data_IF_184431124601
#
_entry.id   IF_184431124601
#
_cell.length_a   1.000
_cell.length_b   1.000
_cell.length_c   1.000
_cell.angle_alpha   90.00
_cell.angle_beta   90.00
_cell.angle_gamma   90.00
#
_symmetry.space_group_name_H-M   'P 1'
#
loop_
_entity.id
_entity.type
_entity.pdbx_description
1 polymer ?
#
# COMPACT_ATOMS: atom_id res chain seq x y z
N UNK A 1 0.58 -22.85 -2.37
CA UNK A 1 0.68 -22.07 -2.86
C UNK A 1 2.17 -21.17 -3.06
N UNK A 2 2.90 -20.69 -1.85
CA UNK A 2 3.91 -19.97 -1.74
C UNK A 2 5.02 -20.66 -1.91
N UNK A 3 4.73 -21.66 -2.15
CA UNK A 3 6.10 -22.40 -2.34
C UNK A 3 7.89 -21.93 -1.82
N UNK A 4 7.64 -21.58 -0.73
CA UNK A 4 8.81 -21.03 0.55
C UNK A 4 8.80 -21.87 1.39
N UNK A 5 9.90 -22.26 1.68
CA UNK A 5 10.55 -23.55 2.56
C UNK A 5 10.88 -22.98 4.35
N UNK A 6 9.16 -23.06 4.69
CA UNK A 6 9.09 -22.57 6.18
C UNK A 6 10.38 -22.83 7.24
N UNK A 7 11.05 -23.95 6.65
CA UNK A 7 12.64 -24.38 7.56
C UNK A 7 13.66 -22.58 7.54
N UNK A 8 13.15 -22.02 6.58
CA UNK A 8 13.73 -20.92 6.42
C UNK A 8 13.00 -19.28 7.20
N UNK A 9 12.04 -19.40 7.55
CA UNK A 9 11.40 -18.43 7.94
C UNK A 9 11.72 -18.38 9.68
N UNK A 10 11.53 -17.15 10.28
CA UNK A 10 11.76 -17.45 11.63
C UNK A 10 10.65 -17.73 12.56
N UNK A 11 10.20 -18.45 13.26
CA UNK A 11 9.19 -18.62 14.06
C UNK A 11 8.85 -17.66 15.46
N UNK A 12 7.56 -16.98 15.88
CA UNK A 12 7.88 -16.47 16.95
C UNK A 12 6.51 -16.72 17.43
N UNK A 13 6.32 -17.47 18.69
CA UNK A 13 5.10 -17.36 19.64
C UNK A 13 4.41 -16.13 20.24
N UNK A 14 4.07 -15.38 19.29
CA UNK A 14 3.00 -14.54 19.50
C UNK A 14 3.01 -14.30 17.69
N UNK A 15 1.68 -13.26 17.87
CA UNK A 15 1.01 -13.41 16.25
C UNK A 15 0.18 -11.87 16.53
N UNK A 16 -0.29 -11.55 15.36
CA UNK A 16 -1.57 -10.45 15.54
C UNK A 16 -2.62 -11.07 14.55
N UNK A 17 -3.95 -9.97 14.97
CA UNK A 17 -5.08 -9.90 14.30
C UNK A 17 -5.90 -11.44 15.09
N UNK A 18 -5.79 -11.27 16.42
CA UNK A 18 -5.73 -12.79 17.32
C UNK A 18 -5.06 -14.32 16.73
N UNK A 19 -4.07 -14.35 16.02
CA UNK A 19 -3.67 -15.44 15.79
C UNK A 19 -2.80 -16.02 16.96
N UNK A 20 -1.88 -16.91 16.88
CA UNK A 20 -1.30 -17.05 18.16
C UNK A 20 0.22 -17.01 18.34
N UNK A 21 0.85 -16.98 16.91
CA UNK A 21 1.81 -16.96 16.12
C UNK A 21 2.36 -16.77 14.78
N UNK A 22 3.09 -16.59 14.66
CA UNK A 22 3.36 -16.24 13.31
C UNK A 22 5.02 -16.79 12.97
N UNK A 23 5.03 -17.07 11.33
CA UNK A 23 6.31 -17.18 10.64
C UNK A 23 6.83 -15.88 9.76
N UNK A 24 7.97 -15.78 9.70
CA UNK A 24 8.42 -14.52 9.20
C UNK A 24 9.31 -14.94 8.39
N UNK A 25 9.64 -14.43 6.75
CA UNK A 25 10.67 -14.39 6.16
C UNK A 25 10.84 -12.58 5.61
N UNK A 26 11.99 -11.95 6.23
CA UNK A 26 11.95 -10.52 6.14
C UNK A 26 10.72 -9.98 6.43
N UNK A 27 10.38 -9.31 5.12
CA UNK A 27 8.81 -8.51 5.32
C UNK A 27 7.56 -9.48 4.80
N UNK A 28 7.55 -10.70 4.72
CA UNK A 28 6.60 -11.91 4.73
C UNK A 28 6.28 -12.21 5.85
N UNK A 29 5.10 -12.28 6.07
CA UNK A 29 4.47 -12.27 7.38
C UNK A 29 2.78 -14.19 7.22
N UNK A 30 3.60 -14.98 7.83
CA UNK A 30 2.39 -15.87 8.20
C UNK A 30 2.06 -16.34 9.30
N UNK A 31 0.90 -16.08 9.48
CA UNK A 31 -0.01 -16.35 10.71
C UNK A 31 -0.36 -17.18 10.94
N UNK A 32 -0.65 -18.06 12.21
CA UNK A 32 -1.32 -19.49 12.49
C UNK A 32 -1.78 -19.63 13.64
N UNK A 33 -2.51 -19.98 13.73
CA UNK A 33 -3.34 -20.99 15.69
C UNK A 33 -3.71 -21.96 15.36
N UNK A 34 -3.44 -22.66 16.67
CA UNK A 34 -4.56 -24.15 16.93
C UNK A 34 -5.07 -24.58 16.42
N UNK A 35 -6.22 -23.04 16.61
CA UNK A 35 -7.81 -23.24 15.64
C UNK A 35 -7.50 -23.35 14.27
N UNK A 36 -7.64 -24.68 14.02
CA UNK A 36 -8.11 -25.11 12.31
C UNK A 36 -8.98 -24.17 11.77
N UNK A 37 -10.12 -23.64 12.18
CA UNK A 37 -11.15 -23.18 11.22
C UNK A 37 -11.08 -21.74 11.49
N UNK A 38 -9.79 -21.39 11.57
CA UNK A 38 -9.40 -20.06 11.74
C UNK A 38 -8.78 -19.72 10.38
N UNK A 39 -8.08 -20.84 9.62
CA UNK A 39 -6.99 -20.93 8.84
C UNK A 39 -5.72 -20.36 9.00
N UNK A 40 -5.23 -19.61 7.72
CA UNK A 40 -3.81 -18.67 8.14
C UNK A 40 -4.21 -17.59 6.77
N UNK A 41 -3.09 -16.64 7.62
CA UNK A 41 -3.35 -14.95 7.02
C UNK A 41 -1.91 -15.04 6.55
N UNK A 42 -1.74 -14.89 5.20
CA UNK A 42 -0.74 -14.22 5.05
C UNK A 42 -0.69 -12.23 4.64
N UNK A 43 0.43 -12.21 5.26
CA UNK A 43 0.67 -10.73 5.13
C UNK A 43 1.76 -10.06 4.02
N UNK A 44 1.45 -9.01 3.04
CA UNK A 44 2.61 -8.55 2.64
C UNK A 44 2.53 -7.10 2.55
N UNK A 45 3.19 -6.45 3.63
CA UNK A 45 3.38 -5.28 3.60
C UNK A 45 3.97 -4.45 2.43
N UNK A 46 4.20 -3.67 2.22
CA UNK A 46 5.43 -2.47 1.23
C UNK A 46 6.54 -3.14 0.60
N UNK A 47 7.84 -3.39 1.58
CA UNK A 47 8.91 -3.88 1.00
C UNK A 47 8.21 -5.55 1.09
N UNK A 48 7.58 -6.05 1.67
CA UNK A 48 6.95 -7.85 1.58
C UNK A 48 6.66 -7.67 0.06
N UNK A 49 5.78 -6.85 -0.60
CA UNK A 49 5.15 -7.24 -1.85
C UNK A 49 6.30 -7.40 -2.78
N UNK A 50 7.25 -6.80 -2.77
CA UNK A 50 8.78 -6.50 -3.94
C UNK A 50 9.40 -7.84 -3.04
N UNK A 51 9.38 -8.12 -2.03
CA UNK A 51 10.48 -9.21 -1.79
C UNK A 51 9.94 -10.11 -2.06
N UNK A 52 8.65 -10.63 -2.27
CA UNK A 52 7.35 -11.98 -2.27
C UNK A 52 7.64 -11.84 -3.99
N UNK A 53 7.72 -10.92 -4.79
CA UNK A 53 7.43 -10.52 -6.09
C UNK A 53 9.01 -11.25 -7.00
N UNK A 54 10.24 -10.79 -6.42
CA UNK A 54 11.75 -11.60 -6.49
C UNK A 54 11.54 -13.20 -6.15
N UNK A 55 10.76 -13.08 -5.51
CA UNK A 55 10.42 -14.93 -5.33
C UNK A 55 9.33 -15.45 -6.45
N UNK A 56 8.39 -15.11 -6.61
CA UNK A 56 7.36 -15.05 -8.20
C UNK A 56 8.11 -15.08 -9.02
N UNK A 57 8.94 -14.49 -9.86
CA UNK A 57 10.22 -14.27 -10.45
C UNK A 57 10.59 -15.27 -10.19
N UNK A 58 11.54 -16.10 -9.50
CA UNK A 58 12.29 -16.64 -9.46
C UNK A 58 11.93 -18.29 -10.05
N UNK A 59 10.01 -18.22 -9.79
CA UNK A 59 9.48 -19.38 -9.49
C UNK A 59 9.07 -19.15 -11.10
N UNK A 60 9.49 -18.54 -11.90
CA UNK A 60 8.76 -17.96 -13.50
C UNK A 60 6.86 -17.77 -13.04
N UNK A 61 6.61 -17.16 -12.24
CA UNK A 61 5.34 -17.06 -11.80
C UNK A 61 4.65 -15.64 -11.90
N UNK A 62 3.70 -14.85 -12.23
CA UNK A 62 3.34 -13.67 -12.12
C UNK A 62 2.26 -13.26 -10.23
N UNK A 63 2.33 -12.42 -10.08
CA UNK A 63 1.13 -11.53 -9.06
C UNK A 63 -0.41 -12.56 -9.41
N UNK A 64 -0.28 -12.64 -10.95
CA UNK A 64 -2.13 -13.20 -11.06
C UNK A 64 -1.70 -14.88 -10.87
N UNK A 65 -0.81 -15.65 -11.08
CA UNK A 65 -0.79 -16.62 -11.07
C UNK A 65 -1.09 -17.07 -9.47
N UNK A 66 -0.03 -16.38 -8.83
CA UNK A 66 -0.38 -16.80 -7.42
C UNK A 66 -1.77 -16.20 -6.82
N UNK A 67 -2.46 -14.88 -7.48
CA UNK A 67 -3.88 -14.70 -6.57
C UNK A 67 -4.37 -15.78 -7.28
N UNK A 68 -4.46 -16.58 -8.53
CA UNK A 68 -5.55 -17.29 -8.98
C UNK A 68 -5.55 -18.87 -8.16
N UNK A 69 -3.89 -19.46 -7.88
CA UNK A 69 -3.94 -20.42 -6.94
C UNK A 69 -4.54 -20.09 -5.62
N UNK A 70 -4.33 -19.09 -5.08
CA UNK A 70 -4.78 -18.82 -3.55
C UNK A 70 -6.19 -18.86 -3.92
N UNK A 71 -6.80 -18.42 -4.59
CA UNK A 71 -8.44 -18.09 -4.81
C UNK A 71 -9.04 -19.78 -4.98
N UNK A 72 -8.51 -20.33 -5.99
CA UNK A 72 -9.03 -21.73 -6.00
C UNK A 72 -8.74 -22.42 -5.55
N UNK A 73 -7.28 -22.58 -4.10
CA UNK A 73 -7.25 -23.13 -3.34
C UNK A 73 -8.56 -22.93 -1.79
N UNK A 74 -9.33 -21.66 -2.12
CA UNK A 74 -10.14 -21.22 -1.32
C UNK A 74 -9.68 -20.21 -0.14
N UNK A 75 -9.16 -19.43 -0.79
CA UNK A 75 -8.12 -18.25 0.19
C UNK A 75 -9.11 -17.20 -0.22
N UNK A 76 -9.45 -16.53 1.20
CA UNK A 76 -10.33 -14.95 0.82
C UNK A 76 -9.34 -13.98 1.25
N UNK A 77 -9.17 -12.83 0.09
CA UNK A 77 -8.83 -11.56 -0.24
C UNK A 77 -9.38 -10.72 1.03
N UNK A 78 -9.01 -10.63 1.99
CA UNK A 78 -9.21 -9.31 3.18
C UNK A 78 -8.60 -7.97 2.91
N UNK A 79 -7.45 -8.02 2.09
CA UNK A 79 -7.51 -6.51 1.77
C UNK A 79 -6.09 -6.73 0.23
N UNK A 80 -6.10 -5.96 -0.45
CA UNK A 80 -5.13 -5.61 -1.47
C UNK A 80 -5.11 -4.21 -2.00
N UNK A 81 -3.86 -3.81 -2.07
CA UNK A 81 -3.79 -2.25 -2.25
C UNK A 81 -2.70 -2.10 -3.75
N UNK A 82 -3.72 -1.79 -4.67
CA UNK A 82 -3.37 -1.27 -5.83
C UNK A 82 -2.63 0.37 -5.74
N UNK A 83 -1.96 0.28 -6.08
CA UNK A 83 -0.92 1.70 -6.93
C UNK A 83 -0.94 1.86 -8.33
N UNK A 84 -1.26 3.32 -8.58
CA UNK A 84 -1.51 3.56 -9.87
C UNK A 84 -0.80 4.58 -9.83
N UNK A 85 0.64 5.09 -10.87
CA UNK A 85 1.44 6.05 -10.88
C UNK A 85 0.30 7.29 -11.96
N UNK A 86 0.27 8.23 -12.22
CA UNK A 86 -0.19 9.15 -12.99
C UNK A 86 1.17 9.85 -13.38
N UNK A 87 1.81 9.63 -14.42
CA UNK A 87 2.80 10.05 -15.15
C UNK A 87 2.38 11.25 -16.00
N UNK A 88 1.22 11.84 -16.38
CA UNK A 88 0.46 12.76 -16.99
C UNK A 88 0.20 14.21 -16.37
N UNK A 89 0.16 13.82 -14.80
CA UNK A 89 -0.37 14.91 -14.13
C UNK A 89 -1.90 15.46 -14.61
N UNK A 90 -2.75 14.33 -15.13
CA UNK A 90 -4.35 14.44 -14.81
C UNK A 90 -4.73 14.74 -13.80
N UNK A 91 -4.55 14.13 -12.60
CA UNK A 91 -5.04 14.26 -11.18
C UNK A 91 -4.26 15.52 -10.43
N UNK A 92 -4.63 16.38 -10.36
CA UNK A 92 -4.48 17.57 -9.68
C UNK A 92 -5.48 17.83 -8.40
N UNK A 93 -4.86 16.97 -7.31
CA UNK A 93 -4.92 16.83 -6.03
C UNK A 93 -5.84 18.03 -5.07
N UNK A 94 -5.31 19.03 -5.36
CA UNK A 94 -5.59 21.05 -5.13
C UNK A 94 -6.69 20.30 -5.68
N UNK A 95 -7.49 20.42 -7.03
CA UNK A 95 -8.21 20.53 -7.53
C UNK A 95 -9.95 19.53 -7.34
N UNK A 96 -9.39 18.49 -6.81
CA UNK A 96 -9.78 17.15 -6.67
C UNK A 96 -10.11 17.36 -4.90
N UNK A 97 -9.59 18.19 -4.03
CA UNK A 97 -9.96 17.99 -2.81
C UNK A 97 -11.14 19.48 -2.71
N UNK A 98 -11.08 20.52 -3.74
CA UNK A 98 -11.86 21.48 -4.19
C UNK A 98 -12.98 20.98 -3.98
N UNK A 99 -13.57 20.41 -4.99
CA UNK A 99 -14.49 19.29 -5.49
C UNK A 99 -15.41 18.97 -4.41
N UNK A 100 -14.41 17.87 -3.63
CA UNK A 100 -14.96 17.23 -2.61
C UNK A 100 -15.23 18.20 -1.40
N UNK A 101 -14.84 19.71 -1.51
CA UNK A 101 -15.62 20.14 -0.46
C UNK A 101 -16.60 20.99 -1.13
N UNK A 102 -17.10 21.08 -2.65
CA UNK A 102 -18.19 21.60 -2.82
C UNK A 102 -19.14 20.29 -2.90
N UNK A 103 -18.70 19.00 -3.08
CA UNK A 103 -19.75 18.20 -2.71
C UNK A 103 -20.06 17.60 -4.24
N UNK A 104 -19.08 17.95 -5.14
CA UNK A 104 -18.80 17.50 -6.05
C UNK A 104 -18.70 15.78 -6.65
N UNK A 105 -18.34 15.13 -5.71
CA UNK A 105 -17.90 14.04 -5.72
C UNK A 105 -19.36 12.75 -5.84
N UNK A 106 -18.87 12.01 -7.15
CA UNK A 106 -19.70 10.96 -7.60
C UNK A 106 -19.36 9.38 -6.92
N UNK A 107 -19.86 8.90 -6.11
CA UNK A 107 -19.16 7.87 -5.93
C UNK A 107 -19.90 7.30 -4.34
N UNK A 108 -19.26 6.19 -3.57
CA UNK A 108 -19.50 5.58 -2.74
C UNK A 108 -19.20 6.15 -1.25
N UNK A 109 -17.87 6.46 -1.15
CA UNK A 109 -17.28 7.01 -0.54
C UNK A 109 -18.09 8.24 0.58
N UNK A 110 -18.22 8.23 1.73
CA UNK A 110 -19.01 9.08 2.69
C UNK A 110 -18.26 10.76 3.36
N UNK A 111 -17.07 10.15 3.20
CA UNK A 111 -16.09 11.24 3.95
C UNK A 111 -14.83 11.36 2.90
N UNK A 112 -13.93 12.37 3.13
CA UNK A 112 -12.62 12.68 2.55
C UNK A 112 -11.90 13.53 3.63
N UNK A 113 -10.44 13.33 3.39
CA UNK A 113 -9.89 13.77 4.27
C UNK A 113 -8.47 14.63 3.11
N UNK A 114 -8.37 15.54 3.45
CA UNK A 114 -7.04 16.51 2.61
C UNK A 114 -6.22 16.85 3.99
N UNK A 115 -4.63 16.09 3.49
CA UNK A 115 -3.82 17.12 4.25
C UNK A 115 -2.73 17.82 3.44
N UNK A 116 -2.22 18.59 3.90
CA UNK A 116 -1.08 19.60 3.01
C UNK A 116 -0.51 19.83 4.53
N UNK A 117 1.15 20.07 4.15
CA UNK A 117 1.79 20.83 5.06
C UNK A 117 2.45 21.71 4.64
N UNK A 118 3.26 22.71 5.17
CA UNK A 118 3.53 23.82 4.47
C UNK A 118 5.20 23.95 5.54
N UNK A 119 6.83 23.91 4.71
CA UNK A 119 7.65 24.91 5.49
C UNK A 119 7.68 26.41 6.16
N UNK A 120 7.78 26.51 7.06
CA UNK A 120 8.00 27.56 8.04
C UNK A 120 8.90 28.94 7.73
N UNK A 121 10.36 28.11 7.39
CA UNK A 121 11.63 28.53 6.74
C UNK A 121 11.81 28.07 5.42
N UNK A 122 12.00 28.99 4.51
CA UNK A 122 12.03 28.78 3.00
C UNK A 122 13.94 28.59 3.15
N UNK A 123 14.12 26.80 2.97
CA UNK A 123 15.85 26.64 3.16
C UNK A 123 16.04 26.24 1.65
N UNK A 124 14.97 26.58 0.57
CA UNK A 124 15.28 25.94 -1.11
C UNK A 124 15.19 27.60 -1.87
N UNK A 125 15.57 27.60 -2.95
CA UNK A 125 15.31 28.13 -4.31
C UNK A 125 14.52 27.33 -4.59
N UNK A 126 13.49 26.65 -4.07
CA UNK A 126 12.33 26.08 -4.68
C UNK A 126 11.05 26.83 -4.49
N UNK A 127 10.66 27.74 -5.09
CA UNK A 127 9.29 28.13 -4.84
C UNK A 127 7.80 27.76 -4.09
N UNK A 128 8.13 26.20 -3.87
CA UNK A 128 6.98 25.26 -3.58
C UNK A 128 6.66 25.56 -1.88
N UNK A 129 5.60 26.32 -1.71
CA UNK A 129 5.36 26.64 -0.70
C UNK A 129 4.89 25.40 0.52
N UNK A 130 4.64 24.54 -0.06
CA UNK A 130 4.02 23.15 0.42
C UNK A 130 5.18 21.84 0.55
N UNK A 131 4.84 20.82 1.79
CA UNK A 131 5.87 19.75 1.89
C UNK A 131 4.48 18.63 1.57
N UNK A 132 4.08 18.59 0.30
CA UNK A 132 3.37 17.34 -0.19
C UNK A 132 2.06 17.51 0.19
N UNK A 133 0.99 17.10 -0.62
CA UNK A 133 -0.24 16.73 -0.48
C UNK A 133 -1.17 15.57 -0.85
N UNK A 134 -1.64 15.11 0.05
CA UNK A 134 -2.24 13.23 -0.07
C UNK A 134 -4.24 13.80 0.36
N UNK A 135 -4.99 13.44 -0.51
CA UNK A 135 -6.05 13.10 -0.66
C UNK A 135 -6.56 11.84 -0.35
N UNK A 136 -7.34 11.64 1.15
CA UNK A 136 -8.12 10.48 0.97
C UNK A 136 -9.31 10.27 0.88
N UNK A 137 -10.26 9.48 0.39
CA UNK A 137 -11.83 9.14 -0.45
C UNK A 137 -11.88 8.10 0.92
N UNK A 138 -12.86 7.90 1.60
CA UNK A 138 -13.48 6.79 2.26
C UNK A 138 -12.63 6.89 3.38
N UNK A 139 -12.52 5.53 3.94
CA UNK A 139 -11.97 4.87 5.26
C UNK A 139 -11.30 3.47 5.33
N UNK A 140 -10.22 3.59 6.05
CA UNK A 140 -9.67 1.83 5.84
C UNK A 140 -10.64 0.92 6.16
N UNK A 141 -11.50 1.53 6.62
CA UNK A 141 -13.01 0.15 7.14
C UNK A 141 -14.17 0.32 5.60
N UNK A 142 -13.64 0.86 4.54
CA UNK A 142 -14.53 0.70 3.51
C UNK A 142 -13.98 -0.04 2.89
N UNK A 143 -14.80 -0.45 1.83
CA UNK A 143 -14.62 -1.62 0.98
C UNK A 143 -14.01 -1.38 -0.51
N UNK A 144 -13.81 0.25 -0.35
CA UNK A 144 -12.25 0.77 -1.14
C UNK A 144 -12.33 1.86 -0.29
N UNK A 145 -10.83 2.24 -0.68
CA UNK A 145 -10.41 3.36 0.36
C UNK A 145 -8.98 3.75 -1.07
N UNK A 146 -8.92 5.34 -1.00
CA UNK A 146 -8.60 5.69 -2.20
C UNK A 146 -7.12 6.48 -0.98
N UNK A 147 -6.13 6.18 -1.52
CA UNK A 147 -5.06 7.78 -1.04
C UNK A 147 -4.46 8.00 -2.46
N UNK A 148 -4.90 9.02 -2.41
CA UNK A 148 -4.12 10.11 -3.67
C UNK A 148 -2.71 10.91 -3.27
N UNK A 149 -1.87 11.10 -3.80
CA UNK A 149 -0.57 11.70 -2.96
C UNK A 149 0.44 11.86 -3.97
N UNK A 150 0.75 12.74 -3.95
CA UNK A 150 2.15 13.20 -4.98
C UNK A 150 3.27 12.56 -4.39
N UNK A 151 3.12 12.05 -5.54
CA UNK A 151 4.68 10.76 -5.37
C UNK A 151 5.81 11.33 -5.74
N UNK A 152 6.23 12.35 -6.72
CA UNK A 152 7.62 13.18 -6.57
C UNK A 152 8.13 13.72 -5.06
N UNK A 153 7.09 14.38 -4.36
CA UNK A 153 7.60 14.88 -2.79
C UNK A 153 7.92 13.46 -2.32
N UNK A 154 7.10 12.50 -2.14
CA UNK A 154 7.52 11.09 -1.72
C UNK A 154 8.88 10.71 -1.97
N UNK A 155 8.92 10.53 -2.67
CA UNK A 155 10.35 10.24 -3.57
C UNK A 155 11.65 11.12 -3.26
N UNK A 156 11.30 12.78 -3.04
CA UNK A 156 12.04 13.32 -2.65
C UNK A 156 12.51 13.57 -1.09
N UNK A 157 11.51 13.18 -0.58
CA UNK A 157 11.56 13.04 1.15
C UNK A 157 12.56 11.51 1.55
N UNK A 158 11.78 10.39 0.69
CA UNK A 158 12.04 9.26 1.39
C UNK A 158 13.38 8.69 0.87
N UNK A 159 14.39 9.05 -0.79
CA UNK A 159 14.87 8.67 -1.64
C UNK A 159 16.31 9.84 -1.66
N UNK A 160 15.59 10.75 -1.35
CA UNK A 160 16.45 12.19 -2.30
C UNK A 160 16.72 12.11 -3.55
N UNK A 161 15.54 11.62 -4.31
CA UNK A 161 15.51 11.87 -5.65
C UNK A 161 15.18 13.52 -5.63
N UNK A 162 15.90 13.91 -6.57
CA UNK A 162 15.27 15.56 -7.30
C UNK A 162 14.09 15.30 -7.80
N UNK A 163 13.38 16.75 -7.38
CA UNK A 163 11.86 16.53 -8.12
C UNK A 163 12.02 16.40 -9.85
N UNK A 164 12.86 16.97 -9.97
CA UNK A 164 12.58 16.81 -11.79
C UNK A 164 12.82 15.50 -12.04
N UNK A 165 13.25 14.68 -11.47
CA UNK A 165 13.42 12.83 -12.12
C UNK A 165 12.57 12.21 -11.58
N UNK A 166 11.46 12.76 -10.47
CA UNK A 166 10.29 12.03 -9.71
C UNK A 166 9.55 11.92 -10.83
N UNK A 167 8.79 10.70 -10.25
CA UNK A 167 7.08 10.34 -10.75
C UNK A 167 6.52 11.14 -9.89
N UNK A 168 5.30 11.86 -11.30
CA UNK A 168 4.64 13.05 -10.29
C UNK A 168 3.49 12.67 -9.43
N UNK A 169 2.69 11.48 -9.61
CA UNK A 169 1.65 10.70 -8.80
C UNK A 169 1.89 9.69 -9.18
#
# INVERSE_FOLDING_TARGET
>A
ILKLNINYMLHEDYGHYSYAEHYSLGDIFIYTSADEEKGVLLELKGRGCRQFESYLLAQQRSWYDFLMDALIDGGVMKRIDLAINDHTGILDIPELAEKCRKREYIGKSRSYKFYQSGELIKHREDDREYMGRTLYLGSLKSDVYFCIYEKDYEQYVKLGTPLEEADII
#
